data_IF_311060648699
#
_entry.id   IF_311060648699
#
_cell.length_a   1.000
_cell.length_b   1.000
_cell.length_c   1.000
_cell.angle_alpha   90.00
_cell.angle_beta   90.00
_cell.angle_gamma   90.00
#
_symmetry.space_group_name_H-M   'P 1'
#
loop_
_entity.id
_entity.type
_entity.pdbx_description
1 polymer ?
#
# COMPACT_ATOMS: atom_id res chain seq x y z
N UNK A 1 11.48 13.05 13.22
CA UNK A 1 9.74 12.91 13.40
C UNK A 1 9.47 13.07 12.13
N UNK A 2 9.63 14.25 11.45
CA UNK A 2 9.24 14.88 10.12
C UNK A 2 9.61 13.79 9.20
N UNK A 3 10.88 13.40 9.29
CA UNK A 3 12.05 12.66 7.92
C UNK A 3 11.18 11.70 7.91
N UNK A 4 10.68 10.79 8.92
CA UNK A 4 9.51 9.38 8.49
C UNK A 4 8.02 9.67 7.84
N UNK A 5 7.60 10.89 8.60
CA UNK A 5 6.11 10.86 8.01
C UNK A 5 6.64 11.63 6.38
N UNK A 6 7.99 12.17 6.22
CA UNK A 6 8.06 12.38 5.07
C UNK A 6 8.19 10.82 3.64
N UNK A 7 9.04 10.05 4.62
CA UNK A 7 8.73 8.65 4.02
C UNK A 7 7.61 7.79 4.22
N UNK A 8 6.62 7.77 4.95
CA UNK A 8 5.15 7.55 4.32
C UNK A 8 4.83 7.99 3.22
N UNK A 9 4.80 9.41 3.11
CA UNK A 9 4.17 10.11 2.44
C UNK A 9 5.09 10.18 1.09
N UNK A 10 6.02 9.67 0.94
CA UNK A 10 7.14 9.02 -0.14
C UNK A 10 6.64 7.70 -0.49
N UNK A 11 6.38 6.64 0.17
CA UNK A 11 5.91 5.39 -0.02
C UNK A 11 4.51 5.74 -0.88
N UNK A 12 3.46 6.20 -0.26
CA UNK A 12 2.40 6.76 -0.04
C UNK A 12 2.41 7.02 -1.94
N UNK A 13 3.41 8.66 -2.16
CA UNK A 13 3.62 8.62 -3.51
C UNK A 13 3.64 7.64 -4.68
N UNK A 14 4.53 7.02 -4.36
CA UNK A 14 5.31 5.82 -5.29
C UNK A 14 4.00 5.23 -5.50
N UNK A 15 3.06 4.75 -4.71
CA UNK A 15 2.04 3.38 -4.69
C UNK A 15 1.00 4.16 -5.67
N UNK A 16 0.38 5.08 -5.74
CA UNK A 16 -0.79 5.88 -5.91
C UNK A 16 0.15 6.22 -7.65
N UNK A 17 1.37 6.59 -7.59
CA UNK A 17 1.87 6.39 -9.20
C UNK A 17 1.89 5.06 -9.59
N UNK A 18 1.95 3.79 -9.12
CA UNK A 18 1.43 2.50 -9.59
C UNK A 18 0.34 2.28 -9.88
N UNK A 19 -0.33 2.84 -9.10
CA UNK A 19 -2.43 2.30 -9.39
C UNK A 19 -2.46 2.87 -10.25
N UNK A 20 -2.19 4.45 -10.47
CA UNK A 20 -2.13 4.72 -12.15
C UNK A 20 -1.65 4.56 -13.11
N UNK A 21 -0.44 4.30 -12.82
CA UNK A 21 0.40 3.27 -14.18
C UNK A 21 -0.32 2.12 -14.62
N UNK A 22 -0.81 1.57 -13.19
CA UNK A 22 -1.71 0.03 -13.77
C UNK A 22 -3.26 0.19 -14.87
N UNK A 23 -3.52 1.15 -14.12
CA UNK A 23 -5.16 2.18 -14.63
C UNK A 23 -6.11 1.70 -13.96
N UNK A 24 -5.59 1.06 -12.38
CA UNK A 24 -6.81 0.92 -11.37
C UNK A 24 -7.30 2.14 -10.97
N UNK A 25 -6.12 3.08 -10.77
CA UNK A 25 -6.57 4.51 -10.37
C UNK A 25 -6.51 5.44 -11.60
N UNK A 26 -7.66 6.34 -11.70
CA UNK A 26 -7.66 7.30 -12.79
C UNK A 26 -7.84 8.95 -12.37
N UNK A 27 -7.03 9.79 -13.48
CA UNK A 27 -7.19 11.18 -12.93
C UNK A 27 -8.50 12.08 -13.12
N UNK A 28 -9.37 12.73 -12.69
CA UNK A 28 -9.99 13.74 -13.43
C UNK A 28 -9.66 14.32 -13.56
N UNK A 29 -10.57 14.55 -14.69
CA UNK A 29 -10.36 15.34 -15.98
C UNK A 29 -10.50 16.73 -15.20
N UNK A 30 -9.67 17.79 -14.82
CA UNK A 30 -10.27 19.29 -15.15
C UNK A 30 -9.79 19.74 -15.93
N UNK A 31 -11.15 20.45 -16.39
CA UNK A 31 -10.75 21.24 -17.76
C UNK A 31 -9.93 22.65 -17.67
N UNK A 32 -8.94 22.70 -18.46
CA UNK A 32 -7.65 23.51 -19.31
C UNK A 32 -6.43 23.10 -18.01
N UNK A 33 -6.58 21.63 -17.80
CA UNK A 33 -5.04 20.95 -17.53
C UNK A 33 -4.35 20.61 -18.36
N UNK A 34 -3.42 20.74 -18.59
CA UNK A 34 -2.67 20.63 -19.67
C UNK A 34 -1.76 19.15 -19.24
N UNK A 35 -1.80 18.46 -19.58
CA UNK A 35 -1.39 17.02 -19.10
C UNK A 35 0.13 16.65 -19.74
N UNK A 36 0.35 16.72 -20.88
CA UNK A 36 1.24 16.56 -21.89
C UNK A 36 1.40 17.68 -22.97
N UNK A 37 2.30 17.86 -23.56
CA UNK A 37 2.77 19.11 -24.32
C UNK A 37 2.37 19.04 -25.84
N UNK A 38 2.59 16.82 -26.30
CA UNK A 38 2.65 16.91 -27.18
C UNK A 38 1.40 15.50 -27.47
N UNK A 39 0.88 15.13 -26.11
CA UNK A 39 -0.02 14.30 -26.39
C UNK A 39 -1.37 14.71 -25.35
N UNK A 40 -2.63 15.08 -26.54
CA UNK A 40 -3.56 15.93 -25.69
C UNK A 40 -4.63 15.07 -24.54
N UNK A 41 -4.25 13.69 -24.81
CA UNK A 41 -5.33 12.65 -24.01
C UNK A 41 -4.41 12.29 -22.48
N UNK A 42 -3.21 12.73 -23.00
CA UNK A 42 -2.21 11.91 -21.61
C UNK A 42 -2.48 12.84 -20.14
N UNK A 43 -3.18 12.25 -19.33
CA UNK A 43 -3.16 13.04 -17.88
C UNK A 43 -2.15 11.91 -16.91
N UNK A 44 -0.78 12.73 -16.77
CA UNK A 44 0.22 12.16 -15.66
C UNK A 44 0.17 12.37 -14.28
N UNK A 45 0.29 11.57 -13.48
CA UNK A 45 -0.01 11.92 -11.83
C UNK A 45 1.49 12.94 -11.36
N UNK A 46 1.34 13.82 -11.94
CA UNK A 46 2.24 15.01 -11.84
C UNK A 46 2.61 15.62 -10.32
N UNK A 47 1.30 15.70 -10.27
CA UNK A 47 1.27 16.01 -8.47
C UNK A 47 1.51 15.24 -7.40
N UNK A 48 1.99 13.89 -7.44
CA UNK A 48 2.58 12.73 -6.72
C UNK A 48 4.28 12.79 -7.08
N UNK A 49 4.29 13.03 -8.33
CA UNK A 49 5.82 12.94 -8.59
C UNK A 49 6.42 14.44 -7.96
N UNK A 50 5.67 15.88 -8.30
CA UNK A 50 6.59 16.92 -7.37
C UNK A 50 6.36 16.33 -6.41
N UNK A 51 5.44 16.09 -5.38
CA UNK A 51 5.47 15.41 -4.31
C UNK A 51 7.15 14.67 -3.79
N UNK A 52 6.82 13.58 -4.38
CA UNK A 52 8.01 13.12 -4.37
C UNK A 52 9.75 13.43 -4.21
N UNK A 53 9.56 14.13 -5.25
CA UNK A 53 10.72 14.87 -5.57
C UNK A 53 11.25 16.13 -4.20
N UNK A 54 10.11 16.91 -4.01
CA UNK A 54 10.22 17.99 -3.04
C UNK A 54 10.47 16.98 -1.61
N UNK A 55 9.81 16.00 -1.37
CA UNK A 55 9.88 15.04 -0.37
C UNK A 55 11.48 14.36 -0.10
N UNK A 56 12.01 13.84 -1.11
CA UNK A 56 13.51 13.53 -1.03
C UNK A 56 14.69 14.89 -1.15
N UNK A 57 14.45 16.11 -1.22
CA UNK A 57 15.25 17.29 -0.59
C UNK A 57 14.79 17.52 0.54
N UNK A 58 13.26 17.50 1.08
CA UNK A 58 13.37 17.89 2.36
C UNK A 58 14.32 16.92 3.39
N UNK A 59 13.85 15.59 2.90
CA UNK A 59 14.58 14.52 3.95
C UNK A 59 16.07 14.43 4.42
N UNK A 60 16.71 14.89 2.74
CA UNK A 60 18.43 15.31 2.88
C UNK A 60 18.62 16.39 3.93
N UNK A 61 17.98 17.43 3.60
CA UNK A 61 17.98 18.37 4.29
C UNK A 61 17.89 18.24 5.82
N UNK A 62 16.94 17.14 6.20
CA UNK A 62 16.93 16.45 7.81
C UNK A 62 17.59 15.82 8.41
N UNK A 63 17.97 15.19 7.07
CA UNK A 63 18.97 13.98 7.30
C UNK A 63 20.31 14.74 8.09
N UNK A 64 20.73 15.83 6.91
CA UNK A 64 22.21 17.26 7.20
C UNK A 64 21.81 17.29 8.80
N UNK A 65 20.82 18.21 8.95
CA UNK A 65 20.72 18.86 10.43
C UNK A 65 20.92 17.82 11.28
N UNK A 66 20.35 16.97 11.25
CA UNK A 66 20.60 15.29 12.51
C UNK A 66 22.03 14.82 12.80
N UNK A 67 22.49 15.14 11.38
CA UNK A 67 24.18 14.44 11.74
C UNK A 67 24.82 16.09 11.89
N UNK A 68 24.22 16.85 11.45
CA UNK A 68 25.66 18.14 12.11
C UNK A 68 25.34 18.90 13.17
N UNK A 69 24.14 19.18 13.66
CA UNK A 69 24.17 19.73 14.38
C UNK A 69 23.95 19.28 16.04
N UNK A 70 24.59 18.08 16.25
CA UNK A 70 24.93 17.66 17.09
C UNK A 70 26.18 17.46 17.34
N UNK A 71 26.86 17.79 16.88
CA UNK A 71 28.55 18.26 16.92
C UNK A 71 28.57 19.63 17.10
N UNK A 72 29.94 19.88 17.65
CA UNK A 72 30.66 21.09 17.75
C UNK A 72 31.62 21.19 18.48
N UNK A 73 32.72 21.68 17.90
CA UNK A 73 34.19 21.57 18.41
C UNK A 73 33.93 22.24 20.39
N UNK A 74 34.70 21.74 20.95
CA UNK A 74 34.89 22.03 22.52
C UNK A 74 33.39 22.79 23.06
N UNK A 75 33.79 24.48 23.28
CA UNK A 75 32.56 24.44 24.15
C UNK A 75 31.14 25.29 23.12
N UNK A 76 31.88 25.61 21.80
CA UNK A 76 30.76 25.60 20.36
C UNK A 76 32.12 26.32 18.89
N UNK A 77 31.81 25.75 18.09
CA UNK A 77 31.83 26.58 17.11
C UNK A 77 30.58 27.25 16.15
N UNK A 78 31.05 28.22 15.24
CA UNK A 78 30.11 28.70 14.53
C UNK A 78 29.46 28.29 13.62
N UNK A 79 29.85 27.05 13.18
CA UNK A 79 29.45 26.13 11.76
C UNK A 79 28.36 26.28 11.72
N UNK A 80 27.54 25.74 12.94
CA UNK A 80 25.94 25.62 12.67
C UNK A 80 25.15 26.76 12.42
N UNK A 81 25.44 28.00 13.12
CA UNK A 81 25.28 29.46 12.47
C UNK A 81 24.21 29.38 11.02
N UNK A 82 24.82 28.81 9.89
CA UNK A 82 24.95 29.09 8.66
C UNK A 82 23.62 27.92 9.03
N UNK A 83 23.95 26.48 9.41
CA UNK A 83 22.88 25.72 8.70
C UNK A 83 21.86 25.75 9.76
N UNK A 84 21.33 26.37 10.46
CA UNK A 84 20.21 26.67 11.25
C UNK A 84 19.48 27.62 10.50
N UNK A 85 19.82 28.46 9.64
CA UNK A 85 19.17 29.52 8.71
C UNK A 85 18.63 28.69 7.65
N UNK A 86 18.87 27.09 6.87
CA UNK A 86 18.12 26.38 6.75
C UNK A 86 16.92 25.53 7.14
N UNK A 87 16.62 25.84 8.11
CA UNK A 87 15.53 25.17 8.70
C UNK A 87 14.01 25.57 8.35
N UNK A 88 14.08 26.68 7.78
CA UNK A 88 12.92 26.96 6.77
C UNK A 88 12.57 26.44 5.35
N UNK A 89 13.46 26.19 4.57
CA UNK A 89 14.16 25.80 3.32
C UNK A 89 13.37 24.22 3.51
N UNK A 90 14.26 23.38 4.79
CA UNK A 90 13.57 22.08 4.52
C UNK A 90 12.10 21.72 5.08
N UNK A 91 11.45 22.66 5.83
CA UNK A 91 10.26 22.86 6.04
C UNK A 91 9.28 23.46 4.62
N UNK A 92 10.10 24.25 4.12
CA UNK A 92 9.25 24.86 2.83
C UNK A 92 9.04 23.61 1.94
N UNK A 93 10.26 22.67 1.40
CA UNK A 93 10.06 21.99 0.48
C UNK A 93 9.06 20.45 1.22
N UNK A 94 8.93 20.49 2.39
CA UNK A 94 7.75 19.37 2.77
C UNK A 94 6.50 19.94 2.88
N UNK A 95 6.02 21.36 2.84
CA UNK A 95 5.40 21.99 2.97
C UNK A 95 4.36 22.36 1.25
N UNK A 96 4.89 22.10 0.48
CA UNK A 96 5.04 22.37 -0.75
C UNK A 96 4.74 20.82 -1.29
N UNK A 97 5.61 19.92 -0.62
CA UNK A 97 4.71 18.46 -1.04
C UNK A 97 3.40 17.77 -0.43
N UNK A 98 3.40 18.42 0.70
CA UNK A 98 1.93 18.01 1.28
C UNK A 98 1.02 18.41 0.70
N UNK A 99 1.25 20.09 -0.23
CA UNK A 99 0.09 20.64 -1.23
C UNK A 99 -0.07 19.80 -2.38
N UNK A 100 0.87 19.46 -2.52
CA UNK A 100 1.00 18.60 -3.74
C UNK A 100 0.32 16.77 -3.97
N UNK A 101 0.42 16.68 -2.81
CA UNK A 101 -0.09 15.40 -2.57
C UNK A 101 -1.62 15.61 -2.37
N UNK A 102 -1.87 16.11 -1.46
CA UNK A 102 -3.49 16.72 -1.59
C UNK A 102 -4.24 17.32 -2.49
N UNK A 103 -3.23 18.12 -3.13
CA UNK A 103 -4.13 18.20 -4.63
C UNK A 103 -4.12 17.15 -5.87
N UNK A 104 -3.34 16.19 -5.50
CA UNK A 104 -3.41 14.92 -6.25
C UNK A 104 -4.36 14.20 -5.92
N UNK A 105 -4.36 13.58 -4.24
CA UNK A 105 -5.49 12.77 -3.34
C UNK A 105 -7.59 13.60 -4.31
N UNK A 106 -7.05 14.97 -4.71
CA UNK A 106 -8.18 15.28 -4.98
C UNK A 106 -8.90 15.09 -6.02
N UNK A 107 -7.55 14.54 -6.74
CA UNK A 107 -8.30 13.98 -8.23
C UNK A 107 -8.18 12.86 -8.47
N UNK A 108 -7.70 11.38 -7.84
CA UNK A 108 -7.62 10.64 -7.91
C UNK A 108 -9.53 9.98 -7.77
N UNK A 109 -9.77 8.95 -8.85
CA UNK A 109 -11.22 8.31 -8.83
C UNK A 109 -10.58 6.85 -9.18
N UNK A 110 -11.75 5.66 -8.67
CA UNK A 110 -11.39 4.27 -8.52
C UNK A 110 -11.71 3.86 -10.04
N UNK A 111 -11.03 3.53 -10.54
CA UNK A 111 -10.88 2.48 -11.85
C UNK A 111 -12.00 1.34 -11.66
N UNK A 112 -12.84 1.11 -11.12
CA UNK A 112 -13.69 -0.43 -10.59
C UNK A 112 -13.17 -1.16 -11.47
N UNK A 113 -14.08 -1.34 -12.81
CA UNK A 113 -13.93 -2.18 -13.96
C UNK A 113 -12.46 -2.67 -14.06
N UNK A 114 -11.57 -2.10 -14.21
CA UNK A 114 -9.98 -2.50 -14.36
C UNK A 114 -9.69 -3.45 -13.25
N UNK A 115 -10.39 -2.90 -12.05
CA UNK A 115 -9.68 -3.87 -10.97
C UNK A 115 -10.23 -5.12 -11.03
N UNK A 116 -11.50 -5.10 -10.79
CA UNK A 116 -12.19 -6.04 -11.22
C UNK A 116 -11.80 -7.35 -12.13
N UNK A 117 -11.51 -6.79 -13.29
CA UNK A 117 -11.13 -7.60 -14.67
C UNK A 117 -9.50 -7.93 -14.08
N UNK A 118 -8.61 -7.15 -13.07
CA UNK A 118 -7.50 -8.04 -12.82
C UNK A 118 -7.45 -9.09 -11.84
N UNK A 119 -8.70 -8.49 -10.88
CA UNK A 119 -8.93 -10.14 -10.02
C UNK A 119 -9.49 -10.90 -10.87
N UNK A 120 -10.27 -11.15 -11.86
CA UNK A 120 -10.86 -12.17 -12.37
C UNK A 120 -10.24 -12.85 -13.22
N UNK A 121 -8.12 -12.47 -13.38
CA UNK A 121 -7.70 -12.51 -14.45
C UNK A 121 -6.80 -13.60 -13.50
N UNK A 122 -6.18 -13.38 -12.32
CA UNK A 122 -5.85 -13.54 -11.25
C UNK A 122 -6.16 -14.85 -10.86
N UNK A 123 -6.55 -16.44 -10.70
CA UNK A 123 -7.22 -17.05 -9.72
C UNK A 123 -6.16 -17.65 -9.06
N UNK A 124 -4.83 -17.50 -10.09
CA UNK A 124 -3.85 -18.27 -9.09
C UNK A 124 -3.57 -18.01 -7.39
N UNK A 125 -4.04 -16.45 -6.84
CA UNK A 125 -4.45 -15.93 -5.50
C UNK A 125 -5.11 -16.32 -4.60
N UNK A 126 -6.16 -17.31 -5.00
CA UNK A 126 -6.87 -18.31 -4.28
C UNK A 126 -6.15 -19.75 -4.06
N UNK A 127 -5.11 -19.97 -4.37
CA UNK A 127 -4.32 -21.29 -4.16
C UNK A 127 -4.31 -21.36 -2.84
N UNK A 128 -3.59 -20.25 -1.97
CA UNK A 128 -3.28 -20.37 -0.62
C UNK A 128 -4.56 -20.59 0.30
N UNK A 129 -5.86 -20.29 0.23
CA UNK A 129 -7.29 -20.17 1.03
C UNK A 129 -7.56 -21.65 0.78
N UNK A 130 -7.39 -22.13 -0.40
CA UNK A 130 -7.50 -23.56 -1.17
C UNK A 130 -6.23 -24.32 -0.20
N UNK A 131 -5.33 -24.28 -0.01
CA UNK A 131 -3.86 -25.05 0.80
C UNK A 131 -4.21 -24.82 2.46
N UNK A 132 -4.73 -23.67 2.81
CA UNK A 132 -5.04 -23.51 4.07
C UNK A 132 -6.55 -24.26 4.52
N UNK A 133 -7.43 -24.92 3.73
CA UNK A 133 -8.69 -25.38 4.20
C UNK A 133 -7.96 -27.39 4.03
N UNK A 134 -7.45 -27.30 3.28
CA UNK A 134 -7.07 -29.05 2.58
C UNK A 134 -5.79 -29.19 4.21
N UNK A 135 -5.31 -28.20 4.25
CA UNK A 135 -4.23 -28.41 6.05
C UNK A 135 -4.92 -28.33 7.21
N UNK A 136 -5.96 -27.46 7.13
CA UNK A 136 -7.10 -27.64 8.58
C UNK A 136 -7.69 -29.21 8.37
N UNK A 137 -7.96 -29.85 7.30
CA UNK A 137 -8.53 -31.46 7.28
C UNK A 137 -7.53 -32.44 7.26
N UNK A 138 -6.03 -31.74 7.83
CA UNK A 138 -5.35 -33.06 7.40
C UNK A 138 -4.18 -33.14 6.37
N UNK A 139 -4.87 -32.23 5.16
CA UNK A 139 -4.06 -33.53 4.24
C UNK A 139 -2.91 -33.30 3.87
N UNK A 140 -1.96 -33.90 3.32
CA UNK A 140 -0.83 -34.19 3.46
C UNK A 140 0.14 -33.64 2.18
N UNK A 141 0.94 -32.48 2.51
CA UNK A 141 1.67 -32.10 1.54
C UNK A 141 0.90 -31.37 0.71
N UNK A 142 -0.46 -30.54 0.90
CA UNK A 142 -1.16 -29.80 0.14
C UNK A 142 -0.28 -28.65 -0.53
N UNK A 143 0.64 -27.80 0.02
CA UNK A 143 1.52 -27.04 -1.02
C UNK A 143 1.80 -27.85 -2.35
N UNK A 144 2.52 -28.60 -2.30
CA UNK A 144 3.57 -29.50 -3.24
C UNK A 144 2.21 -30.02 -3.96
N UNK A 145 1.07 -30.61 -3.69
CA UNK A 145 0.24 -31.68 -4.40
C UNK A 145 -0.45 -29.85 -5.51
N UNK A 146 -1.12 -28.77 -4.99
CA UNK A 146 -1.44 -27.81 -5.37
C UNK A 146 -0.13 -27.51 -7.16
N UNK A 147 1.03 -27.02 -6.25
CA UNK A 147 2.13 -26.85 -6.75
C UNK A 147 1.95 -27.96 -7.99
N UNK A 148 2.36 -28.35 -8.11
CA UNK A 148 2.43 -29.97 -8.64
C UNK A 148 1.02 -29.78 -9.87
N UNK A 149 -0.04 -29.42 -9.30
CA UNK A 149 -1.76 -29.39 -10.33
C UNK A 149 -1.23 -28.36 -11.02
N UNK A 150 -1.03 -27.41 -10.78
CA UNK A 150 -0.91 -25.96 -11.17
C UNK A 150 0.55 -26.02 -12.51
N UNK A 151 1.75 -26.46 -12.05
CA UNK A 151 2.96 -26.53 -12.68
C UNK A 151 2.61 -26.12 -14.30
N UNK A 152 2.52 -25.32 -15.02
CA UNK A 152 3.10 -24.84 -16.38
C UNK A 152 1.62 -24.98 -17.11
N UNK A 153 0.45 -24.67 -15.90
CA UNK A 153 -0.80 -24.19 -16.89
C UNK A 153 -1.22 -23.03 -16.54
N UNK A 154 -1.96 -22.28 -17.12
CA UNK A 154 -2.80 -21.02 -16.82
C UNK A 154 -3.70 -21.38 -15.82
N UNK A 155 -3.94 -20.72 -14.45
CA UNK A 155 -4.76 -20.95 -13.07
C UNK A 155 -5.78 -20.16 -13.74
N UNK A 156 -6.57 -20.66 -14.29
CA UNK A 156 -7.77 -19.95 -14.29
C UNK A 156 -8.87 -20.65 -13.31
N UNK A 157 -10.26 -19.81 -13.57
CA UNK A 157 -11.39 -20.80 -12.32
C UNK A 157 -12.12 -21.85 -12.83
N UNK A 158 -11.36 -22.40 -13.80
CA UNK A 158 -12.01 -23.86 -14.15
C UNK A 158 -11.09 -24.64 -13.59
N UNK A 159 -9.48 -24.15 -13.49
CA UNK A 159 -8.71 -25.43 -13.30
C UNK A 159 -8.88 -25.19 -11.74
N UNK A 160 -8.94 -24.33 -11.46
CA UNK A 160 -9.11 -23.85 -9.40
C UNK A 160 -10.15 -25.05 -8.94
N UNK A 161 -11.37 -24.71 -9.95
CA UNK A 161 -12.64 -25.22 -9.46
C UNK A 161 -12.82 -26.95 -9.59
N UNK A 162 -11.92 -27.06 -10.79
CA UNK A 162 -11.37 -28.74 -10.79
C UNK A 162 -10.91 -29.36 -9.59
N UNK A 163 -9.61 -28.71 -9.40
CA UNK A 163 -9.06 -29.20 -8.60
C UNK A 163 -10.21 -29.44 -7.41
N UNK A 164 -10.32 -28.28 -6.65
CA UNK A 164 -11.02 -28.34 -5.47
C UNK A 164 -12.18 -29.14 -5.64
N UNK A 165 -12.99 -29.93 -6.90
CA UNK A 165 -14.14 -30.87 -6.71
C UNK A 165 -13.23 -32.46 -6.61
N UNK A 166 -11.74 -32.16 -7.33
CA UNK A 166 -11.25 -33.62 -7.28
C UNK A 166 -10.13 -33.86 -6.30
N UNK A 167 -9.48 -32.68 -5.35
CA UNK A 167 -9.01 -33.11 -4.24
C UNK A 167 -9.13 -32.77 -2.80
N UNK A 168 -10.89 -32.46 -2.92
CA UNK A 168 -11.77 -32.01 -1.66
C UNK A 168 -12.45 -33.25 -1.09
N UNK A 169 -12.26 -34.28 -1.82
CA UNK A 169 -13.75 -35.37 -1.72
C UNK A 169 -13.83 -35.97 0.38
N UNK A 170 -12.99 -35.76 0.88
CA UNK A 170 -13.01 -36.22 2.40
C UNK A 170 -13.17 -34.81 3.34
N UNK A 171 -13.44 -33.47 2.35
CA UNK A 171 -13.77 -32.31 3.19
C UNK A 171 -15.32 -32.39 3.30
N UNK A 172 -15.78 -31.98 4.58
CA UNK A 172 -17.00 -31.60 4.26
C UNK A 172 -17.73 -30.90 3.43
N UNK A 173 -19.23 -31.03 2.92
CA UNK A 173 -19.84 -30.49 1.63
C UNK A 173 -19.76 -29.04 1.84
N UNK A 174 -20.37 -28.44 3.11
CA UNK A 174 -20.52 -27.24 3.56
C UNK A 174 -19.20 -26.22 3.00
N UNK A 175 -18.16 -26.68 3.38
CA UNK A 175 -16.66 -26.13 3.43
C UNK A 175 -16.34 -26.43 2.05
N UNK A 176 -16.35 -27.60 0.75
CA UNK A 176 -16.35 -27.34 -0.44
C UNK A 176 -17.02 -26.18 -1.07
N UNK A 177 -18.52 -25.62 -0.39
CA UNK A 177 -18.86 -24.89 -1.39
C UNK A 177 -18.80 -23.64 -0.84
N UNK A 178 -18.23 -23.43 -0.22
CA UNK A 178 -17.14 -21.88 0.64
C UNK A 178 -16.21 -22.20 -0.11
N UNK A 179 -15.32 -22.64 -0.10
CA UNK A 179 -14.45 -22.99 -1.17
C UNK A 179 -14.32 -22.85 -3.20
N UNK A 180 -15.97 -23.31 -3.29
CA UNK A 180 -16.34 -23.31 -4.45
C UNK A 180 -16.76 -21.93 -4.76
N UNK A 181 -17.27 -21.65 -3.63
CA UNK A 181 -18.24 -19.88 -4.10
C UNK A 181 -16.79 -18.69 -3.84
N UNK A 182 -15.80 -19.08 -3.14
CA UNK A 182 -14.74 -18.04 -3.41
C UNK A 182 -14.10 -17.69 -4.82
N UNK A 183 -14.30 -16.27 -4.59
CA UNK A 183 -13.31 -15.28 -5.88
C UNK A 183 -12.09 -14.94 -5.42
N UNK A 184 -11.34 -14.38 -6.17
CA UNK A 184 -10.24 -13.13 -6.15
C UNK A 184 -11.09 -12.24 -5.43
N UNK A 185 -12.30 -11.45 -6.14
CA UNK A 185 -12.51 -10.51 -5.20
C UNK A 185 -13.92 -10.59 -4.37
N UNK A 186 -13.49 -11.83 -3.57
CA UNK A 186 -14.36 -12.15 -2.38
C UNK A 186 -13.02 -12.35 -1.09
N UNK A 187 -11.93 -12.80 -1.84
CA UNK A 187 -10.88 -13.13 -1.08
C UNK A 187 -9.77 -12.09 -0.64
N UNK A 188 -10.88 -10.99 0.44
CA UNK A 188 -10.20 -9.79 0.95
C UNK A 188 -10.02 -9.99 2.21
N UNK A 189 -10.16 -10.99 2.72
CA UNK A 189 -10.26 -11.48 4.32
C UNK A 189 -10.99 -10.10 5.18
N UNK A 190 -10.65 -9.19 6.47
CA UNK A 190 -10.95 -8.31 6.69
C UNK A 190 -10.51 -6.99 6.27
N UNK A 191 -9.80 -6.98 5.03
CA UNK A 191 -9.52 -5.50 4.56
C UNK A 191 -10.78 -4.42 4.26
N UNK A 192 -12.07 -4.67 4.38
CA UNK A 192 -13.35 -3.40 4.36
C UNK A 192 -13.40 -3.27 5.88
N UNK A 193 -13.63 -4.14 6.95
CA UNK A 193 -13.68 -3.94 8.33
C UNK A 193 -12.68 -3.57 8.88
N UNK A 194 -11.47 -3.49 8.26
CA UNK A 194 -10.06 -2.90 8.76
C UNK A 194 -9.69 -1.24 8.24
N UNK A 195 -10.54 -1.24 7.06
CA UNK A 195 -10.41 0.56 6.52
C UNK A 195 -11.87 1.68 6.74
N UNK A 196 -13.06 0.68 6.99
CA UNK A 196 -13.73 1.34 7.69
C UNK A 196 -13.86 1.86 9.28
N UNK A 197 -12.69 0.77 9.66
CA UNK A 197 -12.68 1.18 11.17
C UNK A 197 -11.52 1.35 11.84
N UNK A 198 -10.48 2.29 11.02
CA UNK A 198 -9.11 2.40 11.05
C UNK A 198 -9.15 3.81 12.28
N UNK A 199 -9.58 4.09 12.51
CA UNK A 199 -9.90 5.51 13.33
C UNK A 199 -10.58 5.03 14.94
N UNK A 200 -11.06 4.28 15.09
CA UNK A 200 -11.60 3.32 15.99
C UNK A 200 -10.38 2.42 16.67
N UNK A 201 -10.38 1.53 15.59
CA UNK A 201 -8.80 0.64 16.22
C UNK A 201 -7.50 1.27 16.71
N UNK A 202 -7.34 2.43 16.05
CA UNK A 202 -5.74 3.13 16.85
C UNK A 202 -6.64 3.85 18.34
N UNK A 203 -7.68 3.94 18.23
CA UNK A 203 -8.38 4.28 19.83
C UNK A 203 -7.95 3.57 20.45
N UNK A 204 -8.57 2.09 20.43
CA UNK A 204 -8.93 1.00 21.48
C UNK A 204 -6.82 0.83 22.09
N UNK A 205 -6.21 0.96 20.91
CA UNK A 205 -5.13 0.98 20.84
C UNK A 205 -4.07 1.51 22.49
N UNK A 206 -4.49 2.90 21.85
CA UNK A 206 -4.11 4.26 22.60
C UNK A 206 -4.42 3.43 24.40
N UNK A 207 -5.63 3.54 24.53
CA UNK A 207 -6.41 3.05 25.61
C UNK A 207 -5.68 1.60 26.61
N UNK A 208 -5.48 0.77 25.70
CA UNK A 208 -4.35 -0.67 26.48
C UNK A 208 -2.69 -0.25 26.72
N UNK A 209 -2.73 0.67 25.62
CA UNK A 209 -1.11 1.13 26.02
C UNK A 209 -1.16 2.14 27.47
N UNK A 210 -2.07 3.06 27.79
CA UNK A 210 -2.29 3.89 28.91
C UNK A 210 -2.38 3.11 29.68
N UNK A 211 -3.31 2.08 29.80
CA UNK A 211 -3.28 1.17 31.28
C UNK A 211 -2.08 0.08 31.46
N UNK A 212 -0.99 -0.09 30.63
CA UNK A 212 0.09 -0.80 31.20
C UNK A 212 0.70 -0.49 31.57
N UNK A 213 1.32 1.36 31.53
CA UNK A 213 2.14 2.55 32.13
C UNK A 213 1.37 2.84 33.89
N UNK A 214 0.20 2.42 33.92
CA UNK A 214 -0.23 2.57 35.79
C UNK A 214 0.35 0.97 36.50
N UNK A 215 0.72 -0.26 36.05
CA UNK A 215 1.39 -0.98 36.30
C UNK A 215 2.64 -1.25 36.67
N UNK A 216 3.38 -0.26 37.03
CA UNK A 216 4.75 -0.35 37.54
C UNK A 216 4.53 -0.93 39.42
N UNK A 217 5.27 -1.82 39.70
CA UNK A 217 4.71 -0.92 41.71
C UNK A 217 6.02 -0.17 41.91
#
# INVERSE_FOLDING_TARGET
ALGRINSTLLDLSIDIWLYISNNLLKLKNIKNEIGSSTMPHKINPIDFENAEGNLHLANALFKAFSAKLSISRLQRDLSDSTVLRNIGTSYAYSLISYKSILKGLGKIDINEKAAYQELNNNWSTLAEPVQIVLKNYNFPNAYEELKNFTRGKNVDKELMQQYIKTKSEFIPPNSISQLLNLSPNTYIGYADYLATNVDKIELDKKHEMSDTSKKTP
#
